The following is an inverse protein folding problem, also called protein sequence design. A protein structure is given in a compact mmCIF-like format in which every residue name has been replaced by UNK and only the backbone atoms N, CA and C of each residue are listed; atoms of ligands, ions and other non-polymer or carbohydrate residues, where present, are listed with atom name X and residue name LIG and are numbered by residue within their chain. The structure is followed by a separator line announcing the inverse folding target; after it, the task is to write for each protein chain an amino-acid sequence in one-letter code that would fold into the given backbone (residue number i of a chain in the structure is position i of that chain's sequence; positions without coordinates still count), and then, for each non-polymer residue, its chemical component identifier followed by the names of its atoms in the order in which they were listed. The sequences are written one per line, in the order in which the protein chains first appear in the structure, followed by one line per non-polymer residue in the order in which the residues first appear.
data_IF_651479533380
#
_entry.id   IF_651479533380
#
_cell.length_a   1.000
_cell.length_b   1.000
_cell.length_c   1.000
_cell.angle_alpha   90.00
_cell.angle_beta   90.00
_cell.angle_gamma   90.00
#
_symmetry.space_group_name_H-M   'P 1'
#
loop_
_entity.id
_entity.type
_entity.pdbx_description
1 polymer ?
#
# COMPACT_ATOMS: atom_id res chain seq x y z
N UNK A 1 40.00 15.15 25.43
CA UNK A 1 40.24 14.29 23.78
C UNK A 1 39.62 13.10 23.61
N UNK A 2 40.09 11.98 24.17
CA UNK A 2 39.54 10.73 24.27
C UNK A 2 37.82 10.59 24.22
N UNK A 3 37.12 11.57 25.50
CA UNK A 3 35.60 11.15 25.58
C UNK A 3 34.93 12.19 24.24
N UNK A 4 35.77 12.90 23.64
CA UNK A 4 35.16 14.10 22.49
C UNK A 4 35.06 12.86 21.49
N UNK A 5 36.05 12.12 21.36
CA UNK A 5 36.53 11.10 20.29
C UNK A 5 35.47 10.08 20.09
N UNK A 6 34.89 9.49 21.48
CA UNK A 6 33.84 8.36 21.87
C UNK A 6 32.59 8.81 21.05
N UNK A 7 32.20 9.97 21.62
CA UNK A 7 31.08 11.07 21.85
C UNK A 7 30.54 11.11 20.17
N UNK A 8 31.45 11.41 19.54
CA UNK A 8 31.77 11.44 17.76
C UNK A 8 31.37 10.50 17.56
N UNK A 9 32.45 9.07 17.60
CA UNK A 9 31.99 8.02 16.85
C UNK A 9 30.50 7.40 17.20
N UNK A 10 30.41 7.28 18.55
CA UNK A 10 28.72 7.23 18.81
C UNK A 10 27.90 7.42 17.76
N UNK A 11 27.68 9.08 17.58
CA UNK A 11 26.91 10.07 17.24
C UNK A 11 26.60 9.84 15.69
N UNK A 12 28.25 9.72 15.04
CA UNK A 12 28.22 8.98 13.80
C UNK A 12 27.66 7.20 13.46
N UNK A 13 28.05 6.44 14.56
CA UNK A 13 27.16 5.32 14.18
C UNK A 13 26.09 5.02 14.32
N UNK A 14 25.33 5.94 15.22
CA UNK A 14 23.79 5.95 15.11
C UNK A 14 23.13 6.66 14.50
N UNK A 15 23.89 7.59 13.82
CA UNK A 15 23.44 8.49 12.44
C UNK A 15 23.66 7.08 11.35
N UNK A 16 24.65 6.84 11.08
CA UNK A 16 24.30 5.91 10.25
C UNK A 16 23.70 4.98 9.91
N UNK A 17 23.37 4.03 11.61
CA UNK A 17 22.64 3.51 11.40
C UNK A 17 21.16 3.53 11.53
N UNK A 18 20.94 4.82 11.52
CA UNK A 18 19.48 5.11 11.27
C UNK A 18 19.47 5.71 9.69
N UNK A 19 20.17 6.45 9.63
CA UNK A 19 20.28 6.75 7.74
C UNK A 19 19.99 5.01 7.02
N UNK A 20 20.97 4.35 7.56
CA UNK A 20 20.48 2.55 6.65
C UNK A 20 19.15 2.30 7.39
N UNK A 21 18.95 2.79 8.17
CA UNK A 21 17.32 2.08 8.17
C UNK A 21 16.20 2.73 7.56
N UNK A 22 16.27 3.82 7.21
CA UNK A 22 15.42 5.07 6.75
C UNK A 22 15.50 4.92 5.01
N UNK A 23 16.71 4.83 4.61
CA UNK A 23 16.52 3.94 3.24
C UNK A 23 17.11 3.09 2.98
N UNK A 24 17.18 1.66 3.63
CA UNK A 24 17.52 0.27 2.93
C UNK A 24 15.80 -0.24 3.12
N UNK A 25 15.80 -0.29 1.56
CA UNK A 25 14.33 -0.88 1.52
C UNK A 25 14.42 -2.23 0.95
N UNK A 26 14.04 -3.50 1.34
CA UNK A 26 14.09 -4.82 0.36
C UNK A 26 13.45 -4.05 -0.82
N UNK A 27 14.05 -4.72 -1.94
CA UNK A 27 13.29 -5.03 -3.11
C UNK A 27 12.07 -6.14 -3.15
N UNK A 28 11.19 -5.17 -3.54
CA UNK A 28 9.92 -5.80 -3.54
C UNK A 28 9.99 -6.45 -4.29
N UNK A 29 8.70 -7.20 -4.99
CA UNK A 29 9.08 -9.08 -5.84
C UNK A 29 8.56 -8.15 -6.88
N UNK A 30 9.11 -8.46 -7.81
CA UNK A 30 9.27 -8.13 -9.62
C UNK A 30 7.35 -8.52 -10.28
N UNK A 31 6.45 -7.69 -9.94
CA UNK A 31 5.42 -8.33 -10.72
C UNK A 31 5.29 -7.92 -12.31
N UNK A 32 4.95 -8.28 -13.33
CA UNK A 32 5.08 -8.30 -14.46
C UNK A 32 4.23 -6.94 -14.98
N UNK A 33 2.73 -6.53 -14.31
CA UNK A 33 2.05 -5.54 -14.43
C UNK A 33 1.50 -5.20 -12.97
N UNK A 34 1.99 -4.17 -12.62
CA UNK A 34 1.98 -3.69 -11.38
C UNK A 34 1.29 -2.76 -11.47
N UNK A 35 0.19 -1.95 -10.44
CA UNK A 35 -0.52 -0.88 -10.95
C UNK A 35 -0.19 -0.40 -8.97
N UNK A 36 0.32 0.35 -9.00
CA UNK A 36 1.01 1.24 -7.52
C UNK A 36 -0.78 1.75 -7.21
N UNK A 37 -1.39 1.68 -5.94
CA UNK A 37 -2.23 2.73 -6.03
C UNK A 37 -1.61 2.99 -4.09
N UNK A 38 -1.86 4.25 -3.57
CA UNK A 38 -1.85 4.97 -2.79
C UNK A 38 -3.24 5.31 -2.10
N UNK A 39 -3.45 4.86 -0.57
CA UNK A 39 -4.32 5.32 0.08
C UNK A 39 -4.45 5.98 1.27
N UNK A 40 -4.78 6.99 1.93
CA UNK A 40 -4.80 7.82 3.01
C UNK A 40 -6.25 8.28 3.63
N UNK A 41 -5.90 9.00 4.71
CA UNK A 41 -7.47 9.47 5.06
C UNK A 41 -8.56 10.27 4.20
N UNK A 42 -7.66 10.84 3.37
CA UNK A 42 -8.74 11.62 2.24
C UNK A 42 -9.52 10.33 0.86
N UNK A 43 -8.90 8.93 1.22
CA UNK A 43 -9.44 7.81 0.07
C UNK A 43 -8.43 7.72 -0.84
N UNK A 44 -8.45 7.01 -1.84
CA UNK A 44 -7.54 6.34 -2.94
C UNK A 44 -6.96 7.58 -3.86
N UNK A 45 -5.64 7.08 -3.85
CA UNK A 45 -5.32 7.96 -5.56
C UNK A 45 -6.06 8.04 -6.85
N UNK A 46 -6.46 6.91 -6.99
CA UNK A 46 -7.12 6.43 -7.65
C UNK A 46 -8.62 6.04 -7.83
N UNK A 47 -9.26 6.46 -8.58
CA UNK A 47 -10.77 6.17 -8.35
C UNK A 47 -11.54 5.22 -9.61
N UNK A 48 -10.68 5.05 -10.55
CA UNK A 48 -10.46 4.14 -11.51
C UNK A 48 -9.30 3.68 -12.11
N UNK A 49 -9.40 1.92 -11.97
CA UNK A 49 -8.46 1.16 -12.81
C UNK A 49 -8.53 0.24 -13.56
N UNK A 50 -7.97 0.15 -15.05
CA UNK A 50 -8.43 -0.28 -15.97
C UNK A 50 -7.26 -1.76 -15.85
N UNK A 51 -8.10 -2.75 -16.60
CA UNK A 51 -7.58 -3.64 -16.63
C UNK A 51 -7.86 -4.73 -18.00
N UNK A 52 -7.39 -5.94 -18.03
CA UNK A 52 -7.64 -6.62 -19.22
C UNK A 52 -7.93 -8.05 -18.91
N UNK A 53 -9.08 -8.83 -19.38
CA UNK A 53 -9.44 -9.92 -18.80
C UNK A 53 -8.14 -10.95 -19.33
N UNK A 54 -8.27 -11.97 -18.68
CA UNK A 54 -7.30 -13.10 -18.68
C UNK A 54 -5.77 -12.73 -18.31
N UNK A 55 -5.47 -11.85 -18.77
CA UNK A 55 -4.20 -11.41 -18.24
C UNK A 55 -3.73 -10.82 -16.54
N UNK A 56 -2.92 -11.58 -15.67
CA UNK A 56 -2.37 -11.18 -14.24
C UNK A 56 -2.04 -9.43 -13.92
N UNK A 57 -2.76 -9.39 -13.01
CA UNK A 57 -2.31 -8.12 -12.74
C UNK A 57 -2.64 -7.96 -11.44
N UNK A 58 -1.00 -6.86 -10.54
CA UNK A 58 -1.00 -7.19 -9.30
C UNK A 58 -1.20 -5.21 -8.85
N UNK A 59 -2.11 -5.53 -7.45
CA UNK A 59 -2.04 -4.46 -7.16
C UNK A 59 -1.12 -3.73 -6.09
N UNK A 60 -0.56 -2.88 -6.22
CA UNK A 60 0.71 -2.58 -4.98
C UNK A 60 -0.37 -1.36 -4.14
N UNK A 61 -0.34 -1.86 -3.07
CA UNK A 61 -1.49 -0.62 -2.21
C UNK A 61 -0.03 -0.13 -1.20
N UNK A 62 -0.08 1.21 -0.84
CA UNK A 62 0.85 1.78 0.11
C UNK A 62 -0.12 3.09 1.09
N UNK A 63 -0.26 2.44 2.36
CA UNK A 63 -0.64 3.31 3.03
C UNK A 63 0.22 4.49 3.37
N UNK A 64 -0.05 6.26 3.55
CA UNK A 64 0.44 6.98 3.83
C UNK A 64 0.04 7.70 4.98
N UNK A 65 -0.97 6.69 5.76
CA UNK A 65 -1.06 7.89 7.19
C UNK A 65 -0.11 6.74 7.99
N UNK A 66 0.14 6.97 9.31
CA UNK A 66 0.58 6.82 10.37
C UNK A 66 -0.76 6.14 11.47
N UNK A 67 0.61 5.34 12.06
CA UNK A 67 -0.20 4.58 12.99
C UNK A 67 -0.63 4.88 14.50
N UNK A 68 -0.77 6.33 14.57
CA UNK A 68 -1.02 7.32 15.50
C UNK A 68 -2.60 7.30 15.72
N UNK A 69 -3.02 5.66 15.84
CA UNK A 69 -4.49 5.20 16.62
C UNK A 69 -4.30 3.86 17.70
N UNK A 70 -5.32 3.77 18.58
CA UNK A 70 -4.82 3.04 19.69
C UNK A 70 -5.21 1.58 19.03
N UNK A 71 -5.69 1.37 17.80
CA UNK A 71 -5.56 -0.15 17.67
C UNK A 71 -4.09 -0.07 16.35
N UNK A 72 -3.48 0.65 16.28
CA UNK A 72 -2.19 0.88 15.71
C UNK A 72 -2.83 1.51 14.46
N UNK A 73 -3.88 1.80 13.88
CA UNK A 73 -4.10 3.00 12.81
C UNK A 73 -3.69 3.40 11.04
N UNK A 74 -3.95 3.41 10.53
CA UNK A 74 -3.36 3.75 9.11
C UNK A 74 -3.41 2.80 8.31
N UNK A 75 -3.65 1.68 8.45
CA UNK A 75 -3.98 0.44 7.47
C UNK A 75 -5.21 0.97 6.57
N UNK A 76 -4.75 0.45 5.45
CA UNK A 76 -5.53 0.62 4.19
C UNK A 76 -6.41 -1.05 3.82
N UNK A 77 -7.52 -1.26 3.19
CA UNK A 77 -7.66 -2.08 2.14
C UNK A 77 -7.77 -1.86 0.99
N UNK A 78 -7.55 -2.60 0.04
CA UNK A 78 -7.88 -2.77 -1.70
C UNK A 78 -8.09 -3.81 -1.60
N UNK A 79 -9.86 -3.84 -2.09
CA UNK A 79 -10.30 -5.22 -1.85
C UNK A 79 -11.73 -5.32 -3.41
N UNK A 80 -11.32 -6.11 -3.94
CA UNK A 80 -12.59 -6.90 -5.23
C UNK A 80 -13.09 -7.84 -4.67
N UNK A 81 -14.37 -7.92 -4.18
CA UNK A 81 -14.97 -9.52 -4.06
C UNK A 81 -15.39 -10.53 -5.10
N UNK A 82 -15.70 -9.70 -6.61
CA UNK A 82 -15.75 -10.43 -7.85
C UNK A 82 -14.93 -11.56 -7.84
N UNK A 83 -13.47 -11.01 -7.36
CA UNK A 83 -12.19 -11.61 -7.91
C UNK A 83 -11.22 -12.79 -6.86
N UNK A 84 -12.33 -12.14 -5.48
CA UNK A 84 -11.54 -12.84 -4.39
C UNK A 84 -10.18 -11.99 -4.22
N UNK A 85 -10.00 -11.15 -4.58
CA UNK A 85 -8.05 -10.05 -4.28
C UNK A 85 -8.45 -9.09 -3.25
N UNK A 86 -7.82 -9.33 -2.77
CA UNK A 86 -7.55 -8.59 -1.22
C UNK A 86 -6.63 -8.20 -0.93
N UNK A 87 -5.99 -7.36 -0.30
CA UNK A 87 -4.95 -6.82 0.36
C UNK A 87 -4.74 -5.53 1.60
N UNK A 88 -4.45 -5.73 2.87
CA UNK A 88 -3.93 -4.95 3.74
C UNK A 88 -2.50 -4.30 3.75
N UNK A 89 -2.66 -2.86 3.30
CA UNK A 89 -1.32 -1.97 3.59
C UNK A 89 -0.97 -1.90 4.85
N UNK A 90 -0.48 -2.23 5.93
CA UNK A 90 0.49 -1.61 7.28
C UNK A 90 0.46 0.03 6.67
N UNK A 91 0.26 0.84 8.34
CA UNK A 91 0.83 1.82 8.50
C UNK A 91 1.97 2.20 7.87
N UNK A 92 2.24 3.30 6.85
CA UNK A 92 3.40 3.67 6.14
C UNK A 92 4.11 2.31 5.57
N UNK A 93 3.36 1.28 5.11
CA UNK A 93 3.91 0.21 4.44
C UNK A 93 3.07 0.06 3.42
N UNK A 94 3.73 -1.50 3.07
CA UNK A 94 3.02 -1.69 1.01
C UNK A 94 2.53 -2.78 1.00
N UNK A 95 1.72 -3.59 0.37
CA UNK A 95 1.54 -4.75 0.74
C UNK A 95 1.16 -4.95 -1.17
N UNK A 96 1.12 -6.09 -1.50
CA UNK A 96 0.60 -6.59 -2.77
C UNK A 96 -0.35 -7.94 -3.33
N UNK A 97 -0.86 -7.42 -3.98
CA UNK A 97 -2.21 -8.64 -4.34
C UNK A 97 -2.14 -9.19 -6.20
N UNK A 98 -1.89 -10.27 -6.25
CA UNK A 98 -1.88 -10.55 -7.82
C UNK A 98 -3.04 -11.29 -7.76
N UNK A 99 -3.89 -10.98 -8.84
CA UNK A 99 -4.96 -11.68 -9.50
C UNK A 99 -5.30 -11.54 -11.24
N UNK A 100 -6.31 -12.10 -11.36
CA UNK A 100 -6.31 -12.15 -12.71
C UNK A 100 -7.87 -12.16 -13.02
N UNK A 101 -8.46 -11.19 -13.40
CA UNK A 101 -9.46 -10.65 -13.87
C UNK A 101 -10.06 -11.90 -15.25
N UNK A 102 -11.27 -12.81 -14.92
CA UNK A 102 -11.79 -13.58 -16.01
C UNK A 102 -12.71 -13.32 -17.13
N UNK A 103 -13.82 -11.80 -16.43
CA UNK A 103 -14.94 -11.62 -17.20
C UNK A 103 -14.64 -10.29 -17.27
N UNK A 104 -15.22 -9.54 -18.77
CA UNK A 104 -15.02 -8.21 -18.89
C UNK A 104 -16.45 -7.19 -18.51
N UNK A 105 -16.18 -6.12 -18.00
CA UNK A 105 -17.12 -5.65 -16.84
C UNK A 105 -16.78 -4.19 -15.91
N UNK A 106 -17.56 -3.71 -15.21
CA UNK A 106 -17.31 -2.60 -14.26
C UNK A 106 -17.39 -3.23 -12.81
N UNK A 107 -16.57 -3.41 -11.63
CA UNK A 107 -16.62 -3.75 -10.33
C UNK A 107 -15.86 -2.63 -9.65
N UNK A 108 -16.27 -2.71 -8.72
CA UNK A 108 -16.15 -1.76 -7.44
C UNK A 108 -14.86 -2.44 -6.54
N UNK A 109 -13.88 -1.57 -6.25
CA UNK A 109 -13.07 -1.73 -5.51
C UNK A 109 -13.19 -1.30 -4.35
N UNK A 110 -12.99 -1.64 -3.03
CA UNK A 110 -13.36 -0.88 -1.58
C UNK A 110 -12.66 -1.13 -0.88
N UNK A 111 -11.98 -0.11 0.36
CA UNK A 111 -11.33 -0.13 1.79
C UNK A 111 -12.15 -0.35 2.84
N UNK A 112 -12.70 -1.15 4.01
CA UNK A 112 -13.20 -1.88 4.87
C UNK A 112 -12.42 -1.71 5.89
N UNK A 113 -11.34 -1.67 6.61
CA UNK A 113 -10.94 -1.62 7.86
C UNK A 113 -10.37 -0.73 8.06
N UNK A 114 -10.48 0.37 7.73
CA UNK A 114 -10.28 1.69 8.61
C UNK A 114 -11.40 2.72 7.87
N UNK A 115 -11.31 3.66 7.90
CA UNK A 115 -11.72 5.36 7.31
C UNK A 115 -13.47 5.21 6.96
N UNK A 116 -14.39 4.52 7.51
CA UNK A 116 -15.75 4.85 7.84
C UNK A 116 -15.89 3.34 7.01
N UNK A 117 -15.50 2.52 6.33
CA UNK A 117 -15.18 1.36 5.62
C UNK A 117 -16.07 1.35 4.43
N UNK A 118 -16.74 0.44 3.70
CA UNK A 118 -17.28 0.18 2.60
C UNK A 118 -18.47 1.41 2.32
N UNK A 119 -18.95 2.22 3.20
CA UNK A 119 -19.73 3.32 3.35
C UNK A 119 -19.28 4.79 3.19
N UNK A 120 -17.86 4.88 2.90
CA UNK A 120 -17.04 6.02 2.66
C UNK A 120 -16.91 5.84 1.11
N UNK A 121 -17.34 7.18 0.45
CA UNK A 121 -17.16 7.35 -0.91
C UNK A 121 -16.01 7.03 -1.63
N UNK A 122 -15.18 8.09 -0.63
CA UNK A 122 -13.58 8.25 -0.87
C UNK A 122 -12.96 6.55 -1.15
N UNK A 123 -13.11 6.15 -0.26
CA UNK A 123 -12.60 4.47 -0.12
C UNK A 123 -13.45 3.21 -1.22
N UNK A 124 -13.74 4.18 -2.12
CA UNK A 124 -14.42 3.28 -3.07
C UNK A 124 -14.11 3.57 -4.77
N UNK A 125 -13.55 2.67 -5.54
CA UNK A 125 -13.25 3.14 -6.66
C UNK A 125 -13.72 1.88 -7.86
N UNK A 126 -13.79 2.01 -9.26
CA UNK A 126 -14.23 1.22 -10.32
C UNK A 126 -13.08 0.93 -10.82
N UNK A 127 -12.87 -1.27 -10.61
CA UNK A 127 -12.40 -1.53 -11.98
C UNK A 127 -13.06 -1.89 -13.30
N UNK A 128 -12.45 -1.42 -14.09
CA UNK A 128 -13.26 -1.79 -15.64
C UNK A 128 -12.30 -3.11 -15.79
N UNK A 129 -12.68 -3.98 -16.37
CA UNK A 129 -11.74 -5.02 -17.09
C UNK A 129 -12.37 -4.88 -18.37
N UNK A 130 -11.55 -4.81 -18.94
CA UNK A 130 -11.53 -5.28 -20.72
C UNK A 130 -11.13 -6.09 -21.55
N UNK A 131 -11.75 -6.32 -22.71
CA UNK A 131 -11.86 -7.86 -23.08
C UNK A 131 -10.58 -8.06 -24.14
#
# INVERSE_FOLDING_TARGET
TAVFSVIVLAVLSISGYLLFKAFYKPALPVAENVIDVSADMGGFDKTEIRVKAGEPVTIRLTSLDNSAHTDGGGKHQWAVDDFNASVVAPARGTAMTTFTPTKPGEYTFYCDICCGGRANPSMNGKLIVEG
#
